data_IF_150684951990
#
_entry.id   IF_150684951990
#
_cell.length_a   1.000
_cell.length_b   1.000
_cell.length_c   1.000
_cell.angle_alpha   90.00
_cell.angle_beta   90.00
_cell.angle_gamma   90.00
#
_symmetry.space_group_name_H-M   'P 1'
#
loop_
_entity.id
_entity.type
_entity.pdbx_description
1 polymer ?
#
# COMPACT_ATOMS: atom_id res chain seq x y z
N UNK A 1 5.69 5.96 -24.50
CA UNK A 1 4.98 6.13 -23.15
C UNK A 1 5.81 5.62 -22.24
N UNK A 2 6.59 6.74 -21.56
CA UNK A 2 7.91 6.47 -21.38
C UNK A 2 7.26 6.18 -19.12
N UNK A 3 7.48 4.71 -19.51
CA UNK A 3 7.43 4.38 -17.64
C UNK A 3 9.08 4.69 -16.40
N UNK A 4 10.16 4.80 -17.42
CA UNK A 4 11.08 4.99 -16.99
C UNK A 4 10.52 6.18 -15.87
N UNK A 5 9.99 7.19 -16.29
CA UNK A 5 10.22 8.76 -15.05
C UNK A 5 9.46 8.32 -13.57
N UNK A 6 8.32 6.79 -13.53
CA UNK A 6 7.99 6.89 -12.42
C UNK A 6 8.68 6.23 -11.12
N UNK A 7 9.97 5.26 -12.12
CA UNK A 7 10.45 4.53 -10.98
C UNK A 7 11.28 5.55 -9.76
N UNK A 8 11.46 6.39 -10.38
CA UNK A 8 12.49 7.65 -9.87
C UNK A 8 11.55 8.02 -8.55
N UNK A 9 10.34 8.54 -8.63
CA UNK A 9 9.58 9.25 -7.39
C UNK A 9 9.13 7.68 -6.67
N UNK A 10 8.65 6.62 -6.90
CA UNK A 10 8.25 5.36 -6.14
C UNK A 10 9.25 5.73 -4.72
N UNK A 11 10.48 5.62 -4.87
CA UNK A 11 11.82 5.24 -3.67
C UNK A 11 11.13 6.55 -2.33
N UNK A 12 11.16 7.76 -3.40
CA UNK A 12 10.93 8.84 -2.42
C UNK A 12 9.74 9.03 -1.96
N UNK A 13 8.60 8.54 -2.19
CA UNK A 13 7.15 8.21 -1.35
C UNK A 13 7.58 7.32 -0.71
N UNK A 14 8.06 6.31 -0.93
CA UNK A 14 8.44 4.98 0.07
C UNK A 14 8.92 5.61 1.30
N UNK A 15 10.23 6.53 0.98
CA UNK A 15 10.58 7.07 1.92
C UNK A 15 9.73 8.17 2.71
N UNK A 16 9.26 8.63 2.15
CA UNK A 16 8.15 9.60 2.66
C UNK A 16 7.01 9.23 3.70
N UNK A 17 6.21 8.03 3.43
CA UNK A 17 5.46 7.03 4.43
C UNK A 17 6.10 6.85 5.39
N UNK A 18 7.27 6.09 4.53
CA UNK A 18 8.28 5.17 6.06
C UNK A 18 8.88 6.28 7.22
N UNK A 19 8.82 7.40 6.94
CA UNK A 19 8.75 8.64 7.34
C UNK A 19 7.49 9.08 8.27
N UNK A 20 6.98 9.42 7.76
CA UNK A 20 5.42 9.64 8.17
C UNK A 20 5.01 8.57 9.78
N UNK A 21 5.38 7.44 9.33
CA UNK A 21 5.01 6.06 10.35
C UNK A 21 5.64 6.06 11.73
N UNK A 22 7.36 6.77 11.34
CA UNK A 22 8.32 6.97 12.25
C UNK A 22 8.04 8.02 12.93
N UNK A 23 7.23 8.97 12.58
CA UNK A 23 7.48 10.70 12.56
C UNK A 23 6.65 10.96 13.91
N UNK A 24 5.45 10.71 14.13
CA UNK A 24 4.06 10.75 15.08
C UNK A 24 3.23 9.38 15.62
N UNK A 25 2.77 8.49 14.39
CA UNK A 25 2.46 7.51 14.78
C UNK A 25 2.95 6.32 15.07
N UNK A 26 3.94 6.22 15.01
CA UNK A 26 4.60 4.82 16.16
C UNK A 26 4.46 4.87 17.44
N UNK A 27 4.12 5.83 17.94
CA UNK A 27 3.25 6.45 19.44
C UNK A 27 2.28 5.90 19.71
N UNK A 28 1.42 5.88 18.57
CA UNK A 28 -0.38 5.81 18.82
C UNK A 28 -0.38 4.93 18.74
N UNK A 29 -0.60 4.02 19.73
CA UNK A 29 -0.94 2.70 19.79
C UNK A 29 -2.29 3.16 20.49
N UNK A 30 -3.40 2.64 19.29
CA UNK A 30 -4.85 2.73 19.62
C UNK A 30 -5.41 1.23 20.43
N UNK A 31 -5.11 0.83 21.31
CA UNK A 31 -5.99 0.60 22.34
C UNK A 31 -4.77 -0.75 22.51
N UNK A 32 -3.15 -0.47 22.10
CA UNK A 32 -2.18 -1.49 22.08
C UNK A 32 -1.91 -1.94 20.66
N UNK A 33 -2.63 -1.56 19.99
CA UNK A 33 -2.09 -1.93 18.05
C UNK A 33 -1.69 -0.91 17.44
N UNK A 34 -0.81 -1.45 16.55
CA UNK A 34 -0.24 -0.55 15.78
C UNK A 34 -0.61 0.05 14.34
N UNK A 35 -1.61 1.31 14.18
CA UNK A 35 -1.74 1.28 12.50
C UNK A 35 -0.37 1.20 12.21
N UNK A 36 -0.72 0.56 10.84
CA UNK A 36 0.09 -0.15 9.97
C UNK A 36 0.14 0.81 8.46
N UNK A 37 0.65 1.59 8.43
CA UNK A 37 0.59 2.98 7.38
C UNK A 37 1.46 2.09 6.03
N UNK A 38 2.21 1.28 6.34
CA UNK A 38 3.37 0.61 5.25
C UNK A 38 2.07 -0.33 4.22
N UNK A 39 1.62 -1.34 5.34
CA UNK A 39 0.46 -2.01 4.42
C UNK A 39 -0.04 -0.94 3.96
N UNK A 40 -0.82 -0.07 4.21
CA UNK A 40 -1.97 0.96 3.53
C UNK A 40 -0.76 1.47 2.33
N UNK A 41 -0.06 1.89 2.36
CA UNK A 41 0.98 2.31 0.68
C UNK A 41 1.74 1.49 0.06
N UNK A 42 1.45 -0.05 0.40
CA UNK A 42 1.22 -1.33 -0.48
C UNK A 42 -0.13 -1.38 -1.31
N UNK A 43 -0.97 -1.63 -0.50
CA UNK A 43 -2.17 -1.70 -1.23
C UNK A 43 -2.84 -0.44 -1.99
N UNK A 44 -2.21 0.96 -1.73
CA UNK A 44 -2.70 2.46 -2.42
C UNK A 44 -1.47 1.89 -3.67
N UNK A 45 -0.58 1.72 -3.58
CA UNK A 45 0.35 1.20 -4.43
C UNK A 45 -0.16 0.24 -5.89
N UNK A 46 -0.39 -0.96 -5.58
CA UNK A 46 -1.33 -2.19 -6.12
C UNK A 46 -2.18 -1.12 -6.76
N UNK A 47 -3.52 -0.89 -6.46
CA UNK A 47 -4.39 -0.44 -6.65
C UNK A 47 -4.55 0.80 -7.99
N UNK A 48 -3.02 1.47 -7.82
CA UNK A 48 -2.90 2.42 -9.07
C UNK A 48 -2.08 2.02 -10.49
N UNK A 49 -0.79 1.21 -9.86
CA UNK A 49 -0.05 1.08 -10.90
C UNK A 49 0.32 -0.61 -10.70
N UNK A 50 -0.62 -1.01 -10.03
CA UNK A 50 -1.12 -2.64 -10.62
C UNK A 50 -0.14 -3.73 -9.77
N UNK A 51 -0.10 -5.07 -9.90
CA UNK A 51 -0.04 -6.21 -9.37
C UNK A 51 1.62 -6.26 -8.81
N UNK A 52 2.33 -5.63 -10.01
CA UNK A 52 3.69 -6.28 -10.32
C UNK A 52 4.62 -4.67 -9.15
N UNK A 53 4.07 -3.20 -9.28
CA UNK A 53 4.14 -2.35 -8.40
C UNK A 53 3.62 -2.50 -7.27
N UNK A 54 2.65 -2.84 -6.80
CA UNK A 54 1.83 -3.15 -5.66
C UNK A 54 3.26 -4.60 -4.41
N UNK A 55 3.30 -5.59 -5.65
CA UNK A 55 3.68 -6.49 -4.92
C UNK A 55 5.56 -5.93 -3.98
N UNK A 56 6.11 -5.42 -5.10
CA UNK A 56 7.48 -4.56 -5.00
C UNK A 56 7.35 -3.39 -4.15
N UNK A 57 6.50 -2.40 -3.86
CA UNK A 57 6.35 -1.92 -3.07
C UNK A 57 6.01 -2.56 -1.44
N UNK A 58 4.92 -3.17 -1.20
CA UNK A 58 5.13 -4.01 -0.35
C UNK A 58 5.83 -5.04 0.36
N UNK A 59 6.67 -5.86 -0.65
CA UNK A 59 8.42 -6.14 -0.14
C UNK A 59 8.85 -5.49 0.02
N UNK A 60 9.00 -4.31 -0.08
CA UNK A 60 10.19 -2.73 0.53
C UNK A 60 9.71 -2.33 1.75
N UNK A 61 7.91 -2.30 1.89
CA UNK A 61 7.47 -1.95 3.08
C UNK A 61 7.62 -2.64 4.02
N UNK A 62 7.51 -4.27 3.75
CA UNK A 62 7.53 -4.89 4.63
C UNK A 62 8.98 -5.15 5.50
N UNK A 63 9.54 -5.33 4.54
CA UNK A 63 11.24 -5.24 4.97
C UNK A 63 11.79 -3.83 6.01
N UNK A 64 10.82 -2.95 5.60
CA UNK A 64 10.96 -1.47 6.31
C UNK A 64 10.24 -2.07 8.10
N UNK A 65 9.46 -2.30 7.82
CA UNK A 65 8.37 -2.62 8.68
C UNK A 65 9.09 -4.11 9.86
N UNK A 66 9.63 -5.16 9.02
CA UNK A 66 10.59 -6.13 9.88
C UNK A 66 11.45 -5.21 10.74
N UNK A 67 12.17 -4.24 9.87
CA UNK A 67 13.62 -3.69 10.51
C UNK A 67 13.02 -2.72 11.76
N UNK A 68 11.83 -2.74 12.18
CA UNK A 68 10.89 -1.64 13.12
C UNK A 68 10.57 -2.98 13.89
N UNK A 69 9.97 -4.43 13.89
CA UNK A 69 9.10 -5.32 14.63
C UNK A 69 9.94 -5.90 14.85
N UNK A 70 10.28 -6.39 16.41
CA UNK A 70 10.98 -7.59 16.89
C UNK A 70 10.08 -8.69 16.19
N UNK A 71 10.49 -8.98 15.11
CA UNK A 71 9.92 -10.67 14.13
C UNK A 71 10.83 -10.60 13.61
N UNK A 72 11.44 -12.04 13.02
CA UNK A 72 12.30 -12.19 11.63
C UNK A 72 12.06 -11.33 10.77
N UNK A 73 13.08 -11.25 10.59
CA UNK A 73 13.13 -9.97 8.82
C UNK A 73 12.81 -11.23 7.54
N UNK A 74 11.62 -10.67 7.00
CA UNK A 74 11.25 -11.14 5.54
C UNK A 74 9.76 -11.91 5.85
N UNK A 75 8.96 -11.79 7.42
CA UNK A 75 7.73 -11.82 7.40
C UNK A 75 6.36 -10.78 7.11
N UNK A 76 6.76 -9.75 7.54
CA UNK A 76 5.73 -8.22 6.73
C UNK A 76 6.09 -8.19 5.41
N UNK A 77 7.67 -8.44 4.61
CA UNK A 77 7.82 -7.90 3.33
C UNK A 77 7.28 -9.43 2.55
N UNK A 78 6.79 -10.94 2.74
CA UNK A 78 6.09 -11.37 2.21
C UNK A 78 4.68 -11.02 2.16
N UNK A 79 4.47 -11.40 3.45
CA UNK A 79 2.67 -10.17 3.94
C UNK A 79 2.66 -9.49 2.66
N UNK A 80 2.95 -8.44 2.73
CA UNK A 80 2.44 -7.46 3.03
C UNK A 80 2.73 -7.16 0.92
N UNK A 81 3.92 -7.67 0.08
CA UNK A 81 4.11 -8.20 -0.95
C UNK A 81 3.10 -9.35 -1.27
N UNK A 82 2.69 -9.90 -0.87
CA UNK A 82 1.49 -11.06 -1.09
C UNK A 82 -0.11 -10.35 -1.24
N UNK A 83 -0.40 -9.08 -0.47
CA UNK A 83 -1.63 -8.27 -0.10
C UNK A 83 -1.02 -7.17 -1.43
N UNK A 84 0.01 -6.39 -1.24
CA UNK A 84 -0.17 -5.28 -2.72
C UNK A 84 -0.25 -6.00 -4.01
N UNK A 85 0.14 -7.43 -4.32
CA UNK A 85 -0.29 -8.19 -5.76
C UNK A 85 -1.29 -8.10 -5.50
N UNK A 86 -2.32 -8.91 -4.48
CA UNK A 86 -3.27 -9.46 -4.90
C UNK A 86 -4.38 -8.09 -5.23
N UNK A 87 -4.80 -7.42 -4.31
CA UNK A 87 -4.89 -6.18 -3.98
C UNK A 87 -4.53 -5.55 -6.05
N UNK A 88 -3.24 -5.00 -6.50
CA UNK A 88 -2.78 -5.04 -8.07
C UNK A 88 -3.91 -6.00 -8.86
N UNK A 89 -4.02 -7.22 -8.50
CA UNK A 89 -4.89 -7.89 -9.18
C UNK A 89 -5.78 -7.54 -9.70
N UNK A 90 -6.73 -6.49 -8.74
CA UNK A 90 -8.40 -5.90 -9.22
C UNK A 90 -8.19 -5.17 -9.77
N UNK A 91 -7.97 -5.34 -11.57
CA UNK A 91 -8.02 -4.15 -12.34
C UNK A 91 -9.19 -3.44 -12.14
N UNK A 92 -9.12 -2.41 -11.54
CA UNK A 92 -10.20 -1.80 -11.55
C UNK A 92 -10.56 -0.64 -13.07
N UNK A 93 -9.91 -1.23 -14.22
CA UNK A 93 -10.27 -0.91 -15.17
C UNK A 93 -12.33 -1.73 -15.36
N UNK A 94 -12.45 -2.25 -14.42
CA UNK A 94 -13.56 -3.00 -14.70
C UNK A 94 -14.85 -2.44 -13.62
N UNK A 95 -14.42 -1.47 -12.71
CA UNK A 95 -15.03 -0.13 -12.11
C UNK A 95 -15.17 1.10 -12.49
N UNK A 96 -16.46 1.24 -12.86
CA UNK A 96 -16.15 3.06 -12.90
C UNK A 96 -15.95 3.28 -11.88
N UNK A 97 -15.18 4.75 -11.82
CA UNK A 97 -14.22 5.34 -11.04
C UNK A 97 -14.92 6.00 -9.88
N UNK A 98 -14.99 4.89 -8.77
CA UNK A 98 -15.52 4.84 -7.61
C UNK A 98 -14.35 4.64 -6.30
N UNK A 99 -14.23 5.92 -5.95
CA UNK A 99 -13.58 6.39 -4.36
C UNK A 99 -14.34 5.09 -3.56
N UNK A 100 -15.21 4.61 -3.85
CA UNK A 100 -15.86 3.69 -2.71
C UNK A 100 -15.43 2.48 -2.84
N UNK A 101 -14.72 1.93 -3.93
CA UNK A 101 -14.80 0.29 -4.40
C UNK A 101 -13.60 0.49 -3.90
N UNK A 102 -12.52 1.60 -4.14
CA UNK A 102 -11.43 1.48 -3.91
C UNK A 102 -10.74 2.06 -2.51
N UNK A 103 -11.74 2.57 -1.64
CA UNK A 103 -12.14 2.40 -0.18
C UNK A 103 -11.99 0.95 0.21
N UNK A 104 -13.64 0.16 -0.40
CA UNK A 104 -13.91 -1.16 -0.13
C UNK A 104 -12.85 -1.94 0.03
N UNK A 105 -11.59 -2.19 -1.08
CA UNK A 105 -10.78 -2.85 -1.42
C UNK A 105 -9.79 -2.87 -0.74
N UNK A 106 -9.62 -1.91 -0.09
CA UNK A 106 -8.39 -1.13 1.08
C UNK A 106 -8.86 -1.94 2.43
N UNK A 107 -9.90 -1.59 2.93
CA UNK A 107 -10.47 -1.88 3.70
C UNK A 107 -10.52 -3.61 4.25
N UNK A 108 -10.80 -4.47 2.81
CA UNK A 108 -10.52 -5.74 2.74
C UNK A 108 -9.20 -6.35 2.96
N UNK A 109 -8.71 -5.15 2.03
CA UNK A 109 -6.70 -5.94 1.91
C UNK A 109 -6.52 -5.97 3.45
N UNK A 110 -6.55 -4.76 4.22
CA UNK A 110 -5.82 -4.11 5.75
C UNK A 110 -6.32 -5.19 6.18
N UNK A 111 -7.89 -6.19 6.44
CA UNK A 111 -8.33 -6.65 7.50
C UNK A 111 -7.71 -8.19 6.85
N UNK A 112 -7.30 -8.52 5.67
CA UNK A 112 -6.66 -9.66 5.26
C UNK A 112 -4.76 -9.94 5.35
N UNK A 113 -4.52 -8.54 5.52
CA UNK A 113 -2.93 -8.64 5.75
C UNK A 113 -2.92 -8.72 7.43
N UNK A 114 -3.44 -7.97 7.86
CA UNK A 114 -3.34 -7.84 9.24
C UNK A 114 -3.65 -9.80 10.14
N UNK A 115 -4.36 -10.48 9.57
CA UNK A 115 -4.74 -11.68 9.87
C UNK A 115 -4.24 -12.51 9.45
N UNK A 116 -3.37 -12.08 8.03
CA UNK A 116 -2.47 -13.09 7.57
C UNK A 116 -0.88 -13.17 8.63
N UNK A 117 -0.71 -11.75 8.61
CA UNK A 117 0.70 -11.79 9.63
C UNK A 117 0.61 -12.56 10.70
N UNK A 118 -0.32 -12.53 11.61
CA UNK A 118 -0.83 -12.85 13.00
C UNK A 118 -0.62 -14.38 12.56
N UNK A 119 -1.79 -15.01 11.43
CA UNK A 119 -1.08 -16.60 11.61
C UNK A 119 0.33 -16.89 10.78
N UNK A 120 0.96 -15.91 10.73
CA UNK A 120 2.36 -16.62 9.87
C UNK A 120 3.04 -16.58 11.08
N UNK A 121 3.23 -15.39 12.06
CA UNK A 121 3.80 -15.07 13.00
C UNK A 121 3.26 -16.19 14.59
N UNK A 122 2.27 -16.75 14.27
CA UNK A 122 2.04 -17.68 15.05
C UNK A 122 2.53 -19.18 14.59
N UNK A 123 2.76 -18.99 13.40
CA UNK A 123 2.98 -20.65 12.93
C UNK A 123 4.61 -20.64 13.27
N UNK A 124 5.27 -19.77 13.38
CA UNK A 124 6.68 -19.46 13.89
C UNK A 124 7.22 -18.98 15.03
N UNK A 125 5.37 -19.46 15.81
CA UNK A 125 5.86 -19.87 17.73
C UNK A 125 6.36 -18.46 18.62
N UNK A 126 6.10 -17.43 17.70
CA UNK A 126 6.07 -16.26 18.65
C UNK A 126 4.86 -15.65 19.33
N UNK A 127 5.36 -15.13 20.56
CA UNK A 127 4.32 -15.11 22.01
C UNK A 127 3.00 -13.92 20.91
N UNK A 128 2.22 -14.18 20.23
CA UNK A 128 1.27 -13.58 19.86
C UNK A 128 -0.29 -13.26 20.65
N UNK A 129 -0.49 -11.88 20.36
CA UNK A 129 -1.29 -11.37 21.96
C UNK A 129 -3.17 -11.98 20.96
N UNK A 130 -2.97 -13.32 21.44
CA UNK A 130 -4.31 -13.48 20.09
C UNK A 130 -5.62 -13.79 21.01
N UNK A 131 -5.84 -13.24 22.23
CA UNK A 131 -6.89 -13.85 23.27
C UNK A 131 -7.73 -12.58 23.10
N UNK A 132 -7.74 -11.54 22.93
CA UNK A 132 -8.51 -10.20 23.26
C UNK A 132 -7.93 -8.92 22.40
N UNK A 133 -7.50 -8.97 21.33
CA UNK A 133 -6.98 -7.80 20.80
C UNK A 133 -6.74 -8.08 19.60
N UNK A 134 -6.94 -9.03 18.50
CA UNK A 134 -7.00 -9.90 17.31
C UNK A 134 -8.29 -8.78 16.88
N UNK A 135 -9.55 -8.80 17.26
CA UNK A 135 -10.66 -8.09 16.64
C UNK A 135 -10.63 -6.60 16.90
N UNK A 136 -9.95 -6.18 17.62
CA UNK A 136 -9.47 -4.83 17.53
C UNK A 136 -8.71 -4.39 16.46
N UNK A 137 -7.33 -5.46 16.32
CA UNK A 137 -6.43 -4.95 15.17
C UNK A 137 -7.02 -5.52 13.61
N UNK A 138 -8.07 -5.75 13.70
CA UNK A 138 -8.54 -5.82 12.53
C UNK A 138 -9.10 -4.78 11.84
N UNK A 139 -10.33 -4.42 13.05
CA UNK A 139 -10.74 -3.06 12.79
C UNK A 139 -9.55 -2.10 12.39
N UNK A 140 -8.85 -1.90 13.62
CA UNK A 140 -8.00 -0.42 13.23
C UNK A 140 -7.53 -0.64 12.19
N UNK A 141 -6.55 -2.01 11.94
CA UNK A 141 -5.76 -1.66 10.40
C UNK A 141 -6.74 -1.70 9.18
N UNK A 142 -8.15 -2.40 9.31
CA UNK A 142 -8.80 -2.20 8.17
C UNK A 142 -9.27 -0.73 7.89
N UNK A 143 -9.67 -0.06 9.12
CA UNK A 143 -9.91 1.11 9.25
C UNK A 143 -8.82 2.24 8.45
N UNK A 144 -7.68 1.88 8.88
CA UNK A 144 -6.81 3.31 8.29
C UNK A 144 -6.13 2.69 7.58
N UNK A 145 -6.43 1.53 7.01
CA UNK A 145 -6.02 1.30 5.32
C UNK A 145 -7.31 1.72 4.76
N UNK A 146 -8.71 1.45 4.64
CA UNK A 146 -9.66 2.69 4.31
C UNK A 146 -9.17 4.51 4.42
N UNK A 147 -9.36 4.57 5.08
CA UNK A 147 -9.17 5.91 5.72
C UNK A 147 -7.85 6.98 4.92
N UNK A 148 -6.79 5.80 4.46
CA UNK A 148 -5.53 6.31 3.97
C UNK A 148 -5.79 6.03 2.74
N UNK A 149 -6.55 5.30 2.39
CA UNK A 149 -6.66 5.04 0.35
C UNK A 149 -7.71 6.30 -0.50
N UNK A 150 -8.52 7.05 0.98
CA UNK A 150 -9.50 8.17 0.75
C UNK A 150 -8.21 9.60 -0.24
N UNK A 151 -7.33 9.51 1.19
CA UNK A 151 -6.39 10.49 0.52
C UNK A 151 -5.05 9.95 -0.70
N UNK A 152 -4.65 8.77 0.34
CA UNK A 152 -3.56 8.50 -0.75
C UNK A 152 -3.72 8.30 -2.00
N UNK A 153 -4.74 7.71 -2.69
CA UNK A 153 -4.94 7.14 -4.08
C UNK A 153 -5.17 8.48 -4.90
N UNK A 154 -5.96 9.56 -4.55
CA UNK A 154 -5.95 10.72 -5.63
C UNK A 154 -4.69 11.50 -5.53
N UNK A 155 -3.74 11.73 -4.34
CA UNK A 155 -2.91 12.09 -4.20
C UNK A 155 -1.64 11.53 -4.68
N UNK A 156 -1.61 10.21 -4.95
CA UNK A 156 -0.72 9.62 -5.80
C UNK A 156 -1.16 9.82 -7.21
N UNK A 157 -2.40 9.72 -7.50
CA UNK A 157 -2.95 9.74 -8.94
C UNK A 157 -2.18 10.85 -9.69
N UNK A 158 -2.51 11.90 -9.26
CA UNK A 158 -1.98 13.46 -8.75
C UNK A 158 -0.27 13.78 -9.31
N UNK A 159 0.06 13.19 -8.23
CA UNK A 159 2.02 13.28 -8.34
C UNK A 159 2.57 12.43 -9.76
N UNK A 160 1.24 10.98 -10.06
CA UNK A 160 1.82 10.19 -11.24
C UNK A 160 1.76 11.08 -12.76
N UNK A 161 0.31 11.85 -12.63
CA UNK A 161 0.39 12.89 -13.25
C UNK A 161 1.04 14.24 -13.49
N UNK A 162 1.45 14.32 -12.71
CA UNK A 162 2.67 15.35 -12.52
C UNK A 162 3.48 15.11 -13.26
N UNK A 163 4.04 13.87 -13.75
CA UNK A 163 5.65 13.42 -14.18
C UNK A 163 5.09 13.68 -15.76
N UNK A 164 3.69 13.34 -16.07
CA UNK A 164 3.16 12.97 -17.64
C UNK A 164 3.21 14.29 -18.14
N UNK A 165 3.63 15.32 -17.77
CA UNK A 165 3.71 16.78 -18.39
C UNK A 165 3.43 16.61 -19.94
N UNK A 166 2.33 17.43 -20.28
CA UNK A 166 1.49 17.85 -20.98
C UNK A 166 2.64 17.62 -22.71
N UNK A 167 2.58 16.84 -23.22
CA UNK A 167 3.08 16.24 -24.74
C UNK A 167 2.21 17.25 -25.73
N UNK A 168 2.50 18.90 -25.49
CA UNK A 168 1.55 19.28 -26.69
C UNK A 168 1.31 18.56 -28.28
N UNK A 169 -0.08 18.51 -28.19
CA UNK A 169 -0.25 17.09 -29.46
C UNK A 169 1.04 17.67 -30.77
N UNK A 170 1.60 16.95 -30.90
CA UNK A 170 2.33 16.35 -31.76
C UNK A 170 1.57 17.36 -33.22
N UNK A 171 1.44 18.46 -33.64
CA UNK A 171 1.10 19.21 -35.16
C UNK A 171 2.06 18.93 -35.98
N UNK A 172 2.31 17.33 -36.92
CA UNK A 172 2.78 17.30 -38.02
C UNK A 172 2.16 15.89 -38.51
N UNK A 173 1.89 15.65 -39.53
CA UNK A 173 1.71 16.13 -41.11
C UNK A 173 0.00 15.50 -41.58
N UNK A 174 -0.58 17.07 -41.79
CA UNK A 174 -1.07 17.03 -42.66
C UNK A 174 0.03 17.73 -43.99
N UNK A 175 0.36 17.10 -45.19
CA UNK A 175 1.32 16.76 -45.89
C UNK A 175 1.89 15.62 -46.59
N UNK A 176 1.55 15.16 -47.78
CA UNK A 176 1.67 14.84 -49.32
C UNK A 176 0.59 13.94 -49.57
N UNK A 177 -0.28 14.22 -50.34
CA UNK A 177 -0.56 14.45 -51.43
C UNK A 177 -0.24 13.19 -52.68
#
# INVERSE_FOLDING_TARGET
MNRSSYYFKLPFIILLIAGLQRSQLGTLTIQGVHPDLLLAGAIVIGLIEGREAGAIAGFVFGLIADSFASIPFGVSSLVYATIGYCVGLVEVTSMPDSLIAEVLISLVGGAVGVAFLEVVVRILGLKTTLSAKFSVALIVVAAVCGIFSLIGVPLFRWLINLGSGDRPPSRRSSRSL
#
